data_IF_966040465177
#
_entry.id   IF_966040465177
#
_cell.length_a   1.000
_cell.length_b   1.000
_cell.length_c   1.000
_cell.angle_alpha   90.00
_cell.angle_beta   90.00
_cell.angle_gamma   90.00
#
_symmetry.space_group_name_H-M   'P 1'
#
loop_
_entity.id
_entity.type
_entity.pdbx_description
1 polymer ?
#
# COMPACT_ATOMS: atom_id res chain seq x y z
N UNK A 1 -1.27 30.44 5.75
CA UNK A 1 -1.66 29.75 4.32
C UNK A 1 -2.82 28.88 4.69
N UNK A 2 -3.12 27.83 5.78
CA UNK A 2 -4.30 27.20 5.72
C UNK A 2 -5.52 28.24 6.01
N UNK A 3 -5.73 29.31 6.09
CA UNK A 3 -6.93 30.21 6.20
C UNK A 3 -7.10 30.80 4.98
N UNK A 4 -6.27 31.21 3.95
CA UNK A 4 -6.61 31.46 2.87
C UNK A 4 -6.76 30.27 2.05
N UNK A 5 -6.39 28.92 2.50
CA UNK A 5 -6.54 27.50 1.36
C UNK A 5 -8.20 27.19 1.40
N UNK A 6 -8.58 27.36 3.13
CA UNK A 6 -10.10 27.10 3.11
C UNK A 6 -10.79 28.09 2.72
N UNK A 7 -10.26 29.79 2.29
CA UNK A 7 -11.24 30.21 1.69
C UNK A 7 -11.38 30.01 0.36
N UNK A 8 -10.53 29.55 -0.36
CA UNK A 8 -10.32 28.74 -1.60
C UNK A 8 -11.10 27.69 -2.01
N UNK A 9 -11.03 27.09 -0.71
CA UNK A 9 -11.35 25.50 -1.32
C UNK A 9 -13.01 24.94 -0.88
N UNK A 10 -13.68 26.45 -0.11
CA UNK A 10 -15.00 27.21 -0.26
C UNK A 10 -16.21 27.59 -1.55
N UNK A 11 -14.93 28.21 -2.27
CA UNK A 11 -15.12 28.70 -3.53
C UNK A 11 -14.85 27.44 -4.67
N UNK A 12 -14.42 26.39 -4.04
CA UNK A 12 -14.64 25.23 -5.26
C UNK A 12 -13.37 25.46 -6.04
N UNK A 13 -12.57 26.63 -5.74
CA UNK A 13 -11.03 26.83 -6.42
C UNK A 13 -10.20 25.73 -6.08
N UNK A 14 -9.16 25.45 -7.23
CA UNK A 14 -7.72 24.73 -6.50
C UNK A 14 -6.89 25.47 -5.94
N UNK A 15 -6.18 24.05 -5.52
CA UNK A 15 -5.05 24.92 -4.94
C UNK A 15 -4.00 24.45 -5.74
N UNK A 16 -3.08 25.55 -6.11
CA UNK A 16 -1.73 25.26 -6.27
C UNK A 16 -0.89 24.10 -5.65
N UNK A 17 0.07 23.51 -6.38
CA UNK A 17 1.32 22.24 -5.65
C UNK A 17 1.79 22.83 -4.28
N UNK A 18 2.13 24.14 -4.55
CA UNK A 18 2.78 25.16 -3.29
C UNK A 18 1.88 25.56 -2.31
N UNK A 19 0.83 26.07 -2.60
CA UNK A 19 -0.18 26.18 -1.27
C UNK A 19 -0.33 25.43 -0.79
N UNK A 20 -1.06 23.94 -1.74
CA UNK A 20 -1.23 22.73 -0.87
C UNK A 20 -0.08 22.29 -0.29
N UNK A 21 1.27 22.35 -0.39
CA UNK A 21 2.34 22.00 0.70
C UNK A 21 2.61 22.58 1.46
N UNK A 22 2.41 23.79 1.32
CA UNK A 22 2.52 24.68 2.63
C UNK A 22 1.53 24.72 3.50
N UNK A 23 0.22 24.23 3.14
CA UNK A 23 -0.71 24.10 4.00
C UNK A 23 -0.50 22.33 4.82
N UNK A 24 0.13 21.83 4.15
CA UNK A 24 0.62 19.80 4.46
C UNK A 24 1.52 20.60 5.60
N UNK A 25 2.42 21.00 5.23
CA UNK A 25 3.32 21.26 6.40
C UNK A 25 2.83 22.01 7.58
N UNK A 26 2.49 23.07 7.45
CA UNK A 26 1.68 23.91 9.00
C UNK A 26 0.71 22.92 9.80
N UNK A 27 0.30 21.78 8.73
CA UNK A 27 -0.54 20.74 9.52
C UNK A 27 0.83 19.81 10.52
N UNK A 28 1.57 19.10 9.63
CA UNK A 28 2.30 18.30 10.02
C UNK A 28 3.70 18.96 11.13
N UNK A 29 3.51 20.05 10.97
CA UNK A 29 4.23 20.95 12.13
C UNK A 29 3.53 20.83 13.65
N UNK A 30 2.10 21.14 13.43
CA UNK A 30 1.08 20.86 14.31
C UNK A 30 0.90 22.74 15.00
N UNK A 31 1.57 22.95 13.68
CA UNK A 31 0.77 24.91 13.33
C UNK A 31 -0.70 25.05 13.30
N UNK A 32 -1.22 24.60 12.85
CA UNK A 32 -2.71 24.41 12.44
C UNK A 32 -3.66 23.81 13.71
N UNK A 33 -4.65 24.59 13.70
CA UNK A 33 -5.60 24.89 14.81
C UNK A 33 -6.38 23.32 14.20
N UNK A 34 -7.10 22.25 15.57
CA UNK A 34 -8.09 21.45 14.94
C UNK A 34 -9.51 21.69 14.28
N UNK A 35 -9.95 22.98 14.53
CA UNK A 35 -11.17 23.64 13.84
C UNK A 35 -10.04 24.33 12.03
N UNK A 36 -9.21 24.08 11.96
CA UNK A 36 -8.78 24.23 10.57
C UNK A 36 -8.90 23.20 10.13
N UNK A 37 -8.01 22.28 10.68
CA UNK A 37 -7.74 20.92 9.67
C UNK A 37 -8.97 20.39 9.54
N UNK A 38 -9.93 20.64 10.18
CA UNK A 38 -11.36 20.20 10.03
C UNK A 38 -11.85 20.65 8.76
N UNK A 39 -12.10 22.72 9.32
CA UNK A 39 -12.21 23.29 7.69
C UNK A 39 -11.91 22.46 6.60
N UNK A 40 -10.49 22.56 6.52
CA UNK A 40 -9.15 21.89 5.15
C UNK A 40 -9.76 20.95 4.99
N UNK A 41 -9.78 19.86 5.61
CA UNK A 41 -10.14 18.48 5.01
C UNK A 41 -11.19 18.33 5.00
N UNK A 42 -12.66 19.03 5.07
CA UNK A 42 -13.62 18.76 4.75
C UNK A 42 -13.99 19.56 3.34
N UNK A 43 -13.01 20.89 3.08
CA UNK A 43 -13.56 21.53 2.17
C UNK A 43 -12.76 21.05 0.89
N UNK A 44 -11.42 20.66 1.36
CA UNK A 44 -11.02 19.92 0.33
C UNK A 44 -11.52 18.34 -0.56
N UNK A 45 -12.02 17.51 0.42
CA UNK A 45 -13.01 16.28 0.21
C UNK A 45 -13.95 16.78 -0.47
N UNK A 46 -14.57 18.14 -0.10
CA UNK A 46 -16.45 18.20 -0.92
C UNK A 46 -15.93 18.43 -2.14
N UNK A 47 -14.78 19.80 -2.36
CA UNK A 47 -13.87 20.14 -3.85
C UNK A 47 -13.79 18.56 -4.54
N UNK A 48 -13.14 17.59 -4.40
CA UNK A 48 -12.38 16.87 -5.00
C UNK A 48 -11.08 17.25 -5.19
N UNK A 49 -9.88 16.53 -4.58
CA UNK A 49 -8.31 16.65 -4.83
C UNK A 49 -8.32 16.46 -6.29
N UNK A 50 -7.36 17.86 -6.62
CA UNK A 50 -6.55 17.20 -7.63
C UNK A 50 -5.03 16.46 -7.65
N UNK A 51 -4.73 16.24 -8.75
CA UNK A 51 -3.26 16.05 -8.80
C UNK A 51 -2.30 16.17 -7.94
N UNK A 52 -2.31 17.60 -8.34
CA UNK A 52 -1.26 18.27 -7.30
C UNK A 52 -1.62 18.75 -5.98
N UNK A 53 -3.04 18.59 -5.52
CA UNK A 53 -3.17 18.50 -4.61
C UNK A 53 -3.00 17.14 -3.50
N UNK A 54 -2.68 16.37 -4.31
CA UNK A 54 -2.82 14.93 -3.84
C UNK A 54 -0.81 14.89 -3.54
N UNK A 55 -0.67 15.21 -4.61
CA UNK A 55 1.11 14.97 -4.64
C UNK A 55 1.67 16.24 -3.38
N UNK A 56 1.60 17.19 -3.46
CA UNK A 56 2.00 18.28 -2.44
C UNK A 56 1.82 17.77 -0.99
N UNK A 57 0.04 17.22 -1.10
CA UNK A 57 0.33 17.06 0.15
C UNK A 57 0.74 15.47 0.72
N UNK A 58 1.46 14.83 -0.04
CA UNK A 58 2.09 13.39 0.14
C UNK A 58 3.50 13.82 0.17
N UNK A 59 4.11 14.74 -0.33
CA UNK A 59 5.57 15.32 -0.43
C UNK A 59 5.70 15.86 0.74
N UNK A 60 4.74 16.59 1.22
CA UNK A 60 4.82 17.15 2.84
C UNK A 60 4.79 16.18 3.61
N UNK A 61 4.01 14.89 3.47
CA UNK A 61 3.85 14.43 4.87
C UNK A 61 5.41 13.31 4.70
N UNK A 62 5.77 12.95 3.32
CA UNK A 62 7.18 12.76 3.06
C UNK A 62 8.34 13.59 3.78
N UNK A 63 8.42 14.86 3.66
CA UNK A 63 9.30 15.80 4.60
C UNK A 63 9.34 15.51 5.92
N UNK A 64 8.01 15.14 6.52
CA UNK A 64 8.01 14.85 8.04
C UNK A 64 8.15 13.51 8.28
N UNK A 65 8.51 12.45 7.88
CA UNK A 65 8.39 11.13 8.21
C UNK A 65 10.08 11.00 8.46
N UNK A 66 10.08 10.14 9.04
CA UNK A 66 11.69 9.48 9.19
C UNK A 66 12.02 8.73 8.35
N UNK A 67 12.91 8.97 7.75
CA UNK A 67 13.01 8.13 6.00
C UNK A 67 14.21 7.07 6.85
N UNK A 68 13.98 5.80 6.00
CA UNK A 68 14.71 4.71 5.79
C UNK A 68 15.94 5.12 5.13
N UNK A 69 17.13 5.26 5.25
CA UNK A 69 18.26 5.07 4.07
C UNK A 69 18.85 3.87 3.90
N UNK A 70 18.59 3.71 2.63
CA UNK A 70 19.31 2.89 1.93
C UNK A 70 19.53 3.30 0.25
N UNK A 71 20.16 2.45 -0.34
CA UNK A 71 20.70 2.64 -1.77
C UNK A 71 20.04 1.76 -2.62
N UNK A 72 19.26 0.94 -2.48
CA UNK A 72 18.44 -0.24 -3.19
C UNK A 72 17.00 0.58 -4.44
N UNK A 73 17.20 0.12 -5.14
CA UNK A 73 16.15 -0.15 -5.38
C UNK A 73 14.76 -0.72 -5.15
N UNK A 74 13.56 -0.36 -4.06
CA UNK A 74 12.56 -1.43 -3.35
C UNK A 74 11.06 -1.00 -3.61
N UNK A 75 10.55 -2.27 -3.83
CA UNK A 75 8.99 -2.35 -3.86
C UNK A 75 8.28 -2.24 -2.58
N UNK A 76 7.19 -0.99 -2.83
CA UNK A 76 5.89 -1.15 -2.19
C UNK A 76 4.78 -1.88 -2.96
N UNK A 77 4.31 -3.05 -1.89
CA UNK A 77 3.06 -3.38 -2.03
C UNK A 77 1.89 -2.81 -1.11
N UNK A 78 0.58 -1.93 -1.86
CA UNK A 78 -0.10 -1.90 -0.53
C UNK A 78 -1.52 -1.60 -1.06
N UNK A 79 -1.97 -1.70 -0.33
CA UNK A 79 -3.84 -1.06 -0.72
C UNK A 79 -3.76 0.52 0.47
N UNK A 80 -4.79 0.99 0.01
CA UNK A 80 -5.63 2.26 0.26
C UNK A 80 -6.34 1.90 1.42
N UNK A 81 -6.50 0.93 1.46
CA UNK A 81 -7.28 0.45 2.41
C UNK A 81 -9.15 0.90 2.38
N UNK A 82 -9.85 0.73 3.08
CA UNK A 82 -11.19 1.37 3.26
C UNK A 82 -12.21 1.11 2.05
N UNK A 83 -12.00 -0.20 1.54
CA UNK A 83 -12.59 -0.89 0.50
C UNK A 83 -13.79 -1.78 0.91
N UNK A 84 -14.22 -2.10 2.23
CA UNK A 84 -14.85 -2.93 2.90
C UNK A 84 -15.11 -4.22 2.45
N UNK A 85 -14.11 -4.77 1.87
CA UNK A 85 -14.13 -6.30 1.23
C UNK A 85 -14.14 -6.58 2.23
N UNK A 86 -13.36 -6.66 3.70
CA UNK A 86 -13.01 -7.44 5.00
C UNK A 86 -11.93 -8.99 4.23
N UNK A 87 -11.11 -8.81 3.22
CA UNK A 87 -10.31 -10.14 2.81
C UNK A 87 -9.51 -9.69 3.52
N UNK A 88 -8.59 -11.31 3.15
CA UNK A 88 -7.53 -11.69 4.15
C UNK A 88 -6.21 -10.14 3.76
N UNK A 89 -5.13 -10.71 4.80
CA UNK A 89 -4.12 -9.65 4.06
C UNK A 89 -3.50 -10.23 2.61
N UNK A 90 -3.62 -9.51 1.52
CA UNK A 90 -3.10 -10.46 0.18
C UNK A 90 -2.06 -9.35 0.62
N UNK A 91 -1.92 -8.77 0.37
CA UNK A 91 -0.61 -7.73 -0.19
C UNK A 91 0.47 -8.02 0.85
N UNK A 92 0.21 -8.46 1.73
CA UNK A 92 1.03 -9.10 3.08
C UNK A 92 1.98 -10.11 3.00
N UNK A 93 1.00 -11.24 2.52
CA UNK A 93 1.19 -12.62 2.10
C UNK A 93 2.18 -12.48 0.74
N UNK A 94 1.58 -11.59 0.11
CA UNK A 94 2.42 -11.70 -1.10
C UNK A 94 3.79 -10.98 -1.13
N UNK A 95 3.59 -10.21 -0.44
CA UNK A 95 4.80 -9.24 0.31
C UNK A 95 6.06 -10.45 0.90
N UNK A 96 6.17 -11.49 1.35
CA UNK A 96 6.96 -12.54 1.76
C UNK A 96 7.45 -13.47 0.47
N UNK A 97 6.03 -13.64 -0.63
CA UNK A 97 6.41 -14.10 -1.63
C UNK A 97 7.50 -13.76 -2.84
N UNK A 98 7.24 -12.45 -2.58
CA UNK A 98 8.08 -11.64 -3.41
C UNK A 98 9.36 -11.47 -3.29
N UNK A 99 9.40 -10.97 -1.57
CA UNK A 99 11.01 -11.06 -0.86
C UNK A 99 11.60 -12.32 -1.17
N UNK A 100 10.85 -13.44 -1.02
CA UNK A 100 11.81 -14.99 -1.66
C UNK A 100 12.25 -15.07 -3.07
N UNK A 101 11.23 -14.24 -4.24
CA UNK A 101 11.91 -13.86 -5.36
C UNK A 101 12.93 -12.90 -5.23
N UNK A 102 13.82 -12.55 -4.31
CA UNK A 102 15.12 -11.70 -4.26
C UNK A 102 14.55 -10.07 -4.57
N UNK A 103 13.39 -9.63 -4.69
CA UNK A 103 13.05 -8.33 -5.03
C UNK A 103 13.39 -7.95 -3.31
N UNK A 104 14.11 -6.69 -3.00
CA UNK A 104 13.76 -5.73 -2.13
C UNK A 104 12.36 -4.87 -1.71
N UNK A 105 11.87 -5.55 -0.74
CA UNK A 105 10.00 -4.92 -0.68
C UNK A 105 10.19 -4.28 1.07
N UNK A 106 9.99 -2.93 0.62
CA UNK A 106 9.89 -2.33 1.73
C UNK A 106 8.37 -1.80 2.41
N UNK A 107 7.79 -2.80 2.82
CA UNK A 107 6.80 -2.41 2.95
C UNK A 107 5.77 -1.65 4.09
N UNK A 108 5.41 -0.63 4.19
CA UNK A 108 4.55 0.52 4.66
C UNK A 108 3.55 -0.73 5.09
N UNK A 109 3.08 -0.21 6.08
CA UNK A 109 1.61 -0.67 6.59
C UNK A 109 1.32 0.08 8.07
N UNK A 110 -0.08 -0.28 8.74
CA UNK A 110 -0.49 0.28 9.86
C UNK A 110 -1.59 -0.92 10.69
N UNK A 111 -1.57 -0.82 11.76
CA UNK A 111 -2.83 -1.63 12.28
C UNK A 111 -4.43 -1.42 11.46
N UNK A 112 -5.41 -1.99 11.45
CA UNK A 112 -6.53 -2.31 10.93
C UNK A 112 -7.11 -0.77 11.29
N UNK A 113 -7.89 0.38 10.09
CA UNK A 113 -8.64 1.11 10.64
C UNK A 113 -10.56 1.18 10.53
N UNK A 114 -10.50 -0.20 9.90
CA UNK A 114 -12.25 -0.39 9.30
C UNK A 114 -12.05 -2.27 8.84
N UNK A 115 -11.34 -2.58 8.80
CA UNK A 115 -11.25 -4.14 8.52
C UNK A 115 -10.89 -4.54 10.38
N UNK A 116 -11.01 -6.48 10.21
CA UNK A 116 -10.31 -6.99 11.23
C UNK A 116 -8.83 -7.17 11.55
N UNK A 117 -8.41 -6.75 10.34
CA UNK A 117 -6.68 -7.69 10.67
C UNK A 117 -6.13 -6.39 9.21
N UNK A 118 -4.90 -5.36 10.03
CA UNK A 118 -4.28 -4.66 9.20
C UNK A 118 -3.04 -5.30 8.74
N UNK A 119 -1.87 -5.08 8.21
CA UNK A 119 -0.55 -5.90 7.75
C UNK A 119 0.18 -5.69 9.20
N UNK A 120 0.18 -4.71 9.93
CA UNK A 120 0.60 -4.87 11.16
C UNK A 120 0.49 -5.96 12.29
N UNK A 121 -1.03 -6.24 12.41
CA UNK A 121 -1.59 -6.55 13.45
C UNK A 121 -1.55 -8.63 12.88
N UNK A 122 -1.39 -8.59 11.74
CA UNK A 122 -1.30 -9.86 10.62
C UNK A 122 0.19 -10.18 10.77
N UNK A 123 0.82 -8.99 10.71
CA UNK A 123 2.71 -9.78 10.65
C UNK A 123 2.77 -9.98 12.46
N UNK A 124 2.11 -9.04 13.27
CA UNK A 124 2.53 -9.10 14.61
C UNK A 124 1.96 -10.93 15.09
N UNK A 125 0.99 -11.09 14.84
CA UNK A 125 0.13 -12.48 14.86
C UNK A 125 1.38 -13.75 14.11
N UNK A 126 2.17 -13.72 12.92
CA UNK A 126 3.14 -14.21 12.49
C UNK A 126 4.29 -14.61 13.16
N UNK A 127 4.74 -13.54 13.96
CA UNK A 127 5.87 -13.49 15.09
C UNK A 127 6.56 -12.30 14.43
N UNK A 128 6.42 -11.71 13.65
CA UNK A 128 7.00 -10.54 13.44
C UNK A 128 7.41 -9.53 14.47
N UNK A 129 8.47 -8.61 14.86
CA UNK A 129 8.98 -7.64 15.87
C UNK A 129 8.57 -6.27 14.84
N UNK A 130 7.00 -5.50 14.87
CA UNK A 130 6.66 -4.59 13.80
C UNK A 130 7.34 -3.23 14.50
N UNK A 131 7.82 -3.80 15.56
CA UNK A 131 8.80 -1.77 16.37
C UNK A 131 9.81 -2.11 16.56
N UNK A 132 10.77 -2.81 15.56
CA UNK A 132 11.93 -1.97 14.83
C UNK A 132 12.61 -0.67 14.64
N UNK A 133 14.20 -0.28 15.26
CA UNK A 133 14.20 0.91 14.92
C UNK A 133 14.68 1.11 13.55
N UNK A 134 14.58 2.49 12.60
CA UNK A 134 14.93 2.84 11.66
C UNK A 134 16.15 1.96 10.93
N UNK A 135 17.02 1.87 11.95
CA UNK A 135 19.02 1.41 11.27
C UNK A 135 18.25 -0.26 10.82
N UNK A 136 17.44 -1.03 12.06
CA UNK A 136 17.20 -2.29 12.13
C UNK A 136 16.39 -2.48 11.25
N UNK A 137 15.54 -1.71 10.65
CA UNK A 137 14.50 -1.55 9.60
C UNK A 137 15.56 -1.81 8.11
N UNK A 138 16.18 -0.99 8.13
CA UNK A 138 17.54 -0.95 6.69
C UNK A 138 18.42 -2.36 7.01
N UNK A 139 18.81 -2.71 7.87
CA UNK A 139 18.98 -3.95 8.11
C UNK A 139 18.60 -5.25 7.60
N UNK A 140 17.33 -5.28 7.96
CA UNK A 140 15.98 -6.57 7.37
C UNK A 140 16.12 -5.96 6.00
N UNK A 141 16.12 -5.04 5.15
CA UNK A 141 15.61 -4.85 4.26
C UNK A 141 17.00 -5.37 3.11
N UNK A 142 18.54 -5.16 3.46
CA UNK A 142 19.80 -5.25 3.02
C UNK A 142 19.67 -7.03 3.09
N UNK A 143 19.47 -7.59 4.31
CA UNK A 143 20.05 -9.17 4.56
C UNK A 143 18.74 -9.80 4.15
N UNK A 144 17.62 -9.37 4.45
CA UNK A 144 16.24 -10.51 3.58
C UNK A 144 15.52 -10.48 3.05
N UNK A 145 16.09 -8.81 1.86
CA UNK A 145 14.89 -8.27 1.08
C UNK A 145 13.79 -8.18 1.63
N UNK A 146 13.40 -7.80 2.49
CA UNK A 146 11.95 -7.69 3.52
C UNK A 146 12.26 -6.40 4.63
N UNK A 147 11.55 -5.55 5.05
CA UNK A 147 11.06 -4.64 6.31
C UNK A 147 9.86 -4.72 5.87
N UNK A 148 9.55 -4.29 7.60
CA UNK A 148 8.12 -3.64 7.66
C UNK A 148 8.02 -2.16 8.72
N UNK A 149 7.81 -1.43 7.26
CA UNK A 149 7.58 0.22 8.14
C UNK A 149 6.54 0.36 9.01
N UNK A 150 6.08 0.33 10.43
CA UNK A 150 5.19 0.58 11.12
C UNK A 150 4.73 2.08 10.76
N UNK A 151 3.97 1.89 10.45
CA UNK A 151 3.68 4.05 10.43
C UNK A 151 3.37 4.63 11.20
N UNK A 152 3.28 4.28 12.59
CA UNK A 152 3.28 4.90 13.47
C UNK A 152 4.24 5.43 14.01
N UNK A 153 5.84 4.73 14.05
CA UNK A 153 7.08 4.65 13.65
C UNK A 153 7.47 5.71 13.10
N UNK A 154 6.74 5.70 11.94
CA UNK A 154 7.73 7.18 11.11
C UNK A 154 6.92 7.99 10.77
N UNK A 155 5.80 8.65 10.69
CA UNK A 155 4.66 9.36 10.95
C UNK A 155 4.28 10.00 12.14
N UNK A 156 5.41 10.12 13.12
CA UNK A 156 5.05 11.07 13.91
C UNK A 156 4.07 12.17 13.92
N UNK A 157 4.08 12.89 13.03
CA UNK A 157 3.88 14.32 13.04
C UNK A 157 1.99 14.06 12.85
N UNK A 158 1.65 12.58 12.08
CA UNK A 158 -0.19 12.44 12.42
C UNK A 158 -0.48 12.22 13.71
N UNK A 159 0.32 12.37 15.12
CA UNK A 159 -0.47 12.43 15.99
C UNK A 159 -1.33 13.79 16.31
N UNK A 160 -1.09 14.95 15.18
CA UNK A 160 -2.01 15.76 15.17
C UNK A 160 -3.00 15.66 14.44
N UNK A 161 -3.15 14.97 13.08
CA UNK A 161 -4.40 14.71 12.61
C UNK A 161 -5.08 13.40 13.16
N UNK A 162 -4.78 12.59 13.50
CA UNK A 162 -5.25 11.14 13.93
C UNK A 162 -6.57 11.36 14.07
N UNK A 163 -6.36 12.36 15.64
CA UNK A 163 -7.82 12.67 16.38
C UNK A 163 -8.81 13.26 15.53
N UNK A 164 -8.77 14.25 15.09
CA UNK A 164 -9.13 15.06 13.78
C UNK A 164 -10.32 14.08 12.50
N UNK A 165 -8.92 13.17 12.61
CA UNK A 165 -9.87 12.15 11.18
C UNK A 165 -10.62 11.10 11.98
N UNK A 166 -10.14 10.82 13.04
CA UNK A 166 -11.29 9.86 13.78
C UNK A 166 -13.30 10.53 14.00
N UNK A 167 -12.96 12.10 14.67
CA UNK A 167 -13.78 12.76 14.91
C UNK A 167 -14.50 12.79 13.68
N UNK A 168 -14.16 13.18 12.81
CA UNK A 168 -14.55 13.58 11.29
C UNK A 168 -15.65 12.72 11.03
N UNK A 169 -15.22 11.43 10.50
CA UNK A 169 -15.44 10.33 10.75
C UNK A 169 -16.06 9.66 8.89
N UNK A 170 -15.42 11.20 7.99
CA UNK A 170 -15.38 10.73 6.68
C UNK A 170 -14.09 10.61 6.69
N UNK A 171 -14.17 10.13 4.78
CA UNK A 171 -13.11 9.78 3.56
C UNK A 171 -12.32 11.57 3.60
N UNK A 172 -11.14 11.62 3.63
CA UNK A 172 -10.59 12.66 3.13
C UNK A 172 -9.22 12.47 2.89
N UNK A 173 -8.08 13.68 1.80
CA UNK A 173 -7.07 13.29 1.42
C UNK A 173 -6.17 12.02 2.02
N UNK A 174 -5.86 12.03 3.11
CA UNK A 174 -5.49 11.08 3.97
C UNK A 174 -6.02 9.56 3.71
N UNK A 175 -6.91 8.91 3.40
CA UNK A 175 -6.89 8.03 3.09
C UNK A 175 -6.51 7.47 1.92
N UNK A 176 -5.83 7.82 0.96
CA UNK A 176 -4.60 8.10 -0.10
C UNK A 176 -3.54 8.52 0.15
N UNK A 177 -3.09 8.81 0.78
CA UNK A 177 -1.84 9.42 1.12
C UNK A 177 -0.96 8.23 2.09
N UNK A 178 -1.46 7.45 2.72
CA UNK A 178 -0.53 6.10 3.37
C UNK A 178 -0.07 5.24 2.26
N UNK A 179 -0.46 5.05 0.54
CA UNK A 179 0.34 4.46 0.01
C UNK A 179 1.71 5.34 -0.70
N UNK A 180 1.18 6.71 -0.45
CA UNK A 180 2.16 7.55 -1.23
C UNK A 180 3.21 8.17 -0.63
N UNK A 181 3.50 7.75 0.43
CA UNK A 181 4.18 8.25 1.86
C UNK A 181 5.20 7.70 2.22
N UNK A 182 5.54 6.01 1.62
CA UNK A 182 6.27 5.04 2.20
C UNK A 182 7.82 5.99 2.41
N UNK A 183 8.11 5.40 3.72
CA UNK A 183 9.61 6.48 4.38
C UNK A 183 10.84 5.48 3.57
N UNK A 184 10.65 4.36 3.14
CA UNK A 184 11.58 4.37 1.84
C UNK A 184 11.99 4.84 1.04
N UNK A 185 10.90 5.85 0.40
CA UNK A 185 11.29 6.36 -0.77
C UNK A 185 11.00 5.24 -2.11
N UNK A 186 10.07 4.41 -1.63
CA UNK A 186 9.84 2.96 -2.86
C UNK A 186 9.73 3.89 -4.54
N UNK A 187 11.11 3.02 -4.95
CA UNK A 187 10.48 3.92 -6.90
C UNK A 187 9.77 2.64 -7.29
N UNK A 188 9.34 1.49 -6.93
CA UNK A 188 8.28 0.81 -7.70
C UNK A 188 7.44 0.22 -6.60
N UNK A 189 5.82 0.25 -7.16
CA UNK A 189 4.96 -0.23 -6.44
C UNK A 189 3.67 -0.61 -7.23
N UNK A 190 3.18 -1.49 -6.41
CA UNK A 190 1.88 -2.13 -6.59
C UNK A 190 1.07 -1.27 -5.31
N UNK A 191 -0.27 -0.66 -6.20
CA UNK A 191 -1.20 0.30 -5.56
C UNK A 191 -2.16 0.14 -5.64
N UNK A 192 -3.16 -0.42 -4.80
CA UNK A 192 -4.73 -1.18 -4.59
C UNK A 192 -5.39 0.36 -4.18
N UNK A 193 -6.54 0.59 -4.93
CA UNK A 193 -7.54 1.78 -4.44
C UNK A 193 -8.62 1.15 -4.15
N UNK A 194 -9.49 1.89 -3.14
CA UNK A 194 -10.76 1.39 -2.91
C UNK A 194 -11.58 2.47 -3.95
N UNK A 195 -11.70 2.92 -4.67
CA UNK A 195 -12.72 3.21 -5.86
C UNK A 195 -11.67 3.46 -7.50
N UNK A 196 -12.43 3.36 -8.23
CA UNK A 196 -12.05 3.04 -9.82
C UNK A 196 -11.90 4.63 -10.46
N UNK A 197 -12.28 5.52 -9.65
CA UNK A 197 -12.22 6.62 -10.48
C UNK A 197 -10.41 7.04 -9.73
N UNK A 198 -9.82 6.57 -8.76
CA UNK A 198 -8.51 7.22 -8.16
C UNK A 198 -7.51 6.29 -9.13
N UNK A 199 -7.85 5.46 -10.10
CA UNK A 199 -6.82 4.20 -10.22
C UNK A 199 -5.91 5.19 -11.19
N UNK A 200 -6.06 5.99 -12.82
CA UNK A 200 -5.13 6.79 -13.34
C UNK A 200 -4.32 8.35 -12.80
N UNK A 201 -5.51 8.99 -11.94
CA UNK A 201 -4.53 9.79 -10.92
C UNK A 201 -3.68 9.82 -9.99
N UNK A 202 -4.29 8.33 -9.28
CA UNK A 202 -2.89 8.10 -8.20
C UNK A 202 -1.83 7.57 -8.82
N UNK A 203 -1.94 7.02 -10.25
CA UNK A 203 -0.70 6.10 -11.26
C UNK A 203 0.03 7.94 -11.29
N UNK A 204 -0.19 9.02 -12.02
CA UNK A 204 -0.05 10.12 -12.14
C UNK A 204 0.83 10.85 -10.86
N UNK A 205 0.23 10.78 -9.83
CA UNK A 205 0.74 11.00 -8.52
C UNK A 205 1.74 10.62 -7.89
N UNK A 206 2.03 8.75 -8.24
CA UNK A 206 2.89 8.05 -8.07
C UNK A 206 4.36 8.29 -8.92
N UNK A 207 3.63 9.05 -10.42
CA UNK A 207 5.27 8.79 -11.16
C UNK A 207 5.93 10.36 -10.84
N UNK A 208 4.76 11.12 -10.39
CA UNK A 208 5.39 12.77 -9.75
C UNK A 208 6.34 12.34 -8.48
N UNK A 209 5.85 11.66 -7.58
CA UNK A 209 6.28 11.42 -6.57
C UNK A 209 8.05 10.74 -6.94
N UNK A 210 7.85 10.07 -8.21
CA UNK A 210 9.51 9.19 -8.36
C UNK A 210 8.93 7.88 -8.84
N UNK A 211 8.22 6.91 -8.45
CA UNK A 211 7.98 6.08 -9.37
C UNK A 211 8.17 6.15 -10.53
N UNK A 212 9.01 4.98 -11.22
CA UNK A 212 9.84 4.65 -12.32
C UNK A 212 9.02 3.28 -12.84
N UNK A 213 8.19 2.48 -12.27
CA UNK A 213 7.51 1.48 -12.73
C UNK A 213 6.65 1.41 -11.46
N UNK A 214 5.57 0.64 -11.69
CA UNK A 214 4.55 0.48 -11.19
C UNK A 214 3.01 0.11 -11.57
N UNK A 215 2.20 -0.28 -11.03
CA UNK A 215 0.06 -0.10 -11.31
C UNK A 215 -0.24 0.28 -10.14
N UNK A 216 -1.18 1.24 -10.43
CA UNK A 216 -2.82 1.09 -9.22
C UNK A 216 -3.98 0.39 -10.16
N UNK A 217 -4.26 -0.66 -9.14
CA UNK A 217 -5.07 -1.39 -9.82
C UNK A 217 -6.88 -1.41 -8.59
N UNK A 218 -7.96 -1.58 -9.09
CA UNK A 218 -8.89 -1.44 -8.01
C UNK A 218 -9.78 -2.66 -9.12
N UNK A 219 -10.02 -3.63 -8.38
CA UNK A 219 -10.43 -5.28 -8.28
C UNK A 219 -12.54 -4.16 -8.94
N UNK A 220 -13.02 -4.97 -9.43
CA UNK A 220 -14.71 -4.19 -9.57
C UNK A 220 -15.18 -4.90 -9.09
N UNK A 221 -15.14 -5.71 -8.09
CA UNK A 221 -15.95 -6.19 -6.65
C UNK A 221 -15.63 -4.89 -5.63
N UNK A 222 -15.07 -4.14 -5.67
CA UNK A 222 -14.39 -3.04 -4.58
C UNK A 222 -13.92 -3.63 -3.70
N UNK A 223 -12.16 -4.18 -4.14
CA UNK A 223 -11.37 -4.37 -3.86
C UNK A 223 -10.08 -3.96 -3.89
N UNK A 224 -9.05 -3.38 -2.80
CA UNK A 224 -8.18 -2.40 -3.48
C UNK A 224 -6.55 -3.66 -3.65
N UNK A 225 -7.09 -4.66 -4.07
CA UNK A 225 -5.72 -5.39 -4.84
C UNK A 225 -6.34 -5.75 -6.33
N UNK A 226 -5.13 -7.15 -6.66
CA UNK A 226 -5.83 -7.46 -7.94
C UNK A 226 -6.58 -8.74 -7.58
N UNK A 227 -8.11 -8.59 -8.05
CA UNK A 227 -9.25 -9.45 -8.05
C UNK A 227 -9.02 -11.38 -8.53
N UNK A 228 -9.52 -11.46 -7.63
CA UNK A 228 -9.62 -12.88 -8.64
C UNK A 228 -11.06 -13.24 -8.38
N UNK A 229 -12.04 -12.26 -8.25
CA UNK A 229 -13.40 -12.65 -7.80
C UNK A 229 -14.13 -11.45 -9.05
N UNK A 230 -13.48 -10.65 -9.34
CA UNK A 230 -13.75 -9.93 -10.37
C UNK A 230 -12.71 -9.44 -11.68
N UNK A 231 -13.04 -8.68 -12.42
CA UNK A 231 -12.29 -8.04 -13.28
C UNK A 231 -11.21 -6.79 -12.45
N UNK A 232 -9.92 -6.19 -13.16
CA UNK A 232 -9.16 -5.01 -12.13
C UNK A 232 -8.61 -4.26 -13.26
N UNK A 233 -9.54 -2.95 -12.69
CA UNK A 233 -8.69 -1.95 -13.65
C UNK A 233 -7.70 -1.52 -13.35
N UNK A 234 -6.67 -1.19 -14.40
CA UNK A 234 -5.46 -0.99 -13.85
C UNK A 234 -4.58 -0.04 -14.84
N UNK A 235 -3.99 1.21 -14.37
CA UNK A 235 -3.27 1.97 -14.59
C UNK A 235 -1.41 1.36 -14.45
N UNK A 236 -0.94 0.98 -15.30
CA UNK A 236 0.44 1.06 -15.28
C UNK A 236 1.58 2.20 -15.53
N UNK A 237 2.70 2.52 -14.64
CA UNK A 237 3.50 3.03 -15.17
C UNK A 237 4.99 2.32 -15.50
N UNK A 238 5.29 2.71 -16.65
CA UNK A 238 6.43 2.07 -17.25
C UNK A 238 7.20 3.24 -17.78
N UNK A 239 8.60 3.35 -17.67
CA UNK A 239 9.35 4.81 -18.00
C UNK A 239 8.83 5.72 -18.90
N UNK A 240 8.00 6.39 -17.67
CA UNK A 240 7.31 7.56 -18.40
C UNK A 240 6.02 7.37 -19.03
N UNK A 241 6.05 6.34 -19.38
CA UNK A 241 4.67 6.10 -20.03
C UNK A 241 3.37 5.17 -19.70
N UNK A 242 2.01 5.77 -19.38
CA UNK A 242 1.08 5.03 -18.80
C UNK A 242 0.04 4.53 -19.71
N UNK A 243 -0.36 2.92 -19.17
CA UNK A 243 -0.84 2.13 -19.59
C UNK A 243 -2.32 2.07 -19.45
N UNK A 244 -3.86 2.28 -19.63
CA UNK A 244 -4.73 1.99 -18.67
C UNK A 244 -5.43 0.63 -19.22
N UNK A 245 -5.86 -0.45 -18.90
CA UNK A 245 -6.01 -1.97 -19.11
C UNK A 245 -7.11 -2.67 -17.96
N UNK A 246 -7.42 -3.88 -18.27
CA UNK A 246 -8.55 -4.82 -17.34
C UNK A 246 -7.64 -6.29 -17.39
N UNK A 247 -7.12 -6.38 -16.10
CA UNK A 247 -6.91 -7.69 -16.18
C UNK A 247 -8.06 -8.96 -15.43
N UNK A 248 -7.96 -10.04 -16.42
CA UNK A 248 -8.80 -11.12 -15.21
C UNK A 248 -8.51 -12.35 -15.05
N UNK A 249 -8.77 -13.24 -13.95
CA UNK A 249 -7.98 -14.35 -13.68
C UNK A 249 -8.01 -15.54 -14.88
N UNK A 250 -8.80 -15.28 -15.34
CA UNK A 250 -9.12 -16.30 -16.60
C UNK A 250 -7.73 -16.12 -17.84
N UNK A 251 -7.24 -14.49 -17.43
CA UNK A 251 -5.79 -14.56 -18.28
C UNK A 251 -4.40 -15.21 -17.99
N UNK A 252 -4.48 -15.84 -16.67
CA UNK A 252 -3.45 -16.40 -16.23
C UNK A 252 -3.91 -17.88 -15.27
N UNK A 253 -4.70 -18.37 -16.60
CA UNK A 253 -5.07 -19.94 -16.45
C UNK A 253 -5.61 -20.13 -15.15
N UNK A 254 -6.31 -19.11 -14.21
CA UNK A 254 -7.19 -19.23 -12.99
C UNK A 254 -8.78 -19.08 -13.19
N UNK A 255 -9.15 -19.38 -12.67
CA UNK A 255 -10.79 -19.55 -12.12
C UNK A 255 -11.15 -18.62 -11.39
N UNK A 256 -12.51 -18.29 -11.82
CA UNK A 256 -13.04 -17.05 -11.25
C UNK A 256 -13.74 -17.19 -9.84
N UNK A 257 -13.40 -16.86 -8.64
CA UNK A 257 -14.17 -17.21 -6.92
C UNK A 257 -15.15 -16.75 -6.92
N UNK A 258 -15.67 -16.63 -6.17
CA UNK A 258 -16.34 -15.94 -5.43
C UNK A 258 -15.79 -15.17 -4.29
N UNK A 259 -16.52 -13.43 -4.25
CA UNK A 259 -15.37 -12.64 -3.04
C UNK A 259 -15.70 -13.12 -1.70
N UNK A 260 -16.23 -13.89 -1.50
CA UNK A 260 -16.47 -14.59 -0.17
C UNK A 260 -15.55 -15.70 0.07
N UNK A 261 -15.08 -15.75 -1.12
CA UNK A 261 -14.15 -17.07 -0.77
C UNK A 261 -12.65 -16.29 -0.56
N UNK A 262 -12.40 -14.53 -0.68
CA UNK A 262 -11.48 -13.88 -0.38
C UNK A 262 -11.19 -13.45 1.02
N UNK A 263 -12.00 -13.81 1.90
CA UNK A 263 -12.73 -13.38 3.09
C UNK A 263 -11.69 -13.61 4.30
N UNK A 264 -11.17 -13.03 5.23
CA UNK A 264 -10.53 -13.00 6.31
C UNK A 264 -10.84 -12.83 7.05
N UNK A 265 -9.78 -12.94 8.12
CA UNK A 265 -10.64 -12.83 9.87
C UNK A 265 -10.20 -11.98 10.82
N UNK A 266 -9.59 -12.26 12.23
CA UNK A 266 -8.88 -11.80 12.91
C UNK A 266 -7.45 -12.17 12.72
N UNK A 267 -6.76 -11.32 13.15
CA UNK A 267 -5.16 -11.34 12.90
C UNK A 267 -4.31 -12.81 12.59
N UNK A 268 -5.39 -13.82 13.91
CA UNK A 268 -4.55 -15.25 14.10
C UNK A 268 -5.19 -15.67 12.62
N UNK A 269 -6.42 -15.48 12.72
CA UNK A 269 -6.92 -16.63 11.44
C UNK A 269 -6.53 -15.76 9.93
N UNK A 270 -6.47 -14.51 9.83
CA UNK A 270 -5.43 -14.03 8.89
C UNK A 270 -3.91 -14.81 9.00
N UNK A 271 -3.51 -15.20 9.85
CA UNK A 271 -2.08 -15.52 9.96
C UNK A 271 -1.98 -17.02 9.71
N UNK A 272 -2.99 -17.91 9.98
CA UNK A 272 -3.31 -19.39 9.73
C UNK A 272 -3.47 -19.13 8.49
N UNK A 273 -4.16 -18.22 7.65
CA UNK A 273 -4.25 -18.28 6.36
C UNK A 273 -3.05 -18.00 5.39
N UNK A 274 -2.34 -17.05 5.93
CA UNK A 274 -0.87 -17.22 5.12
C UNK A 274 -0.11 -17.82 5.35
N UNK A 275 0.27 -18.78 6.94
CA UNK A 275 1.06 -19.95 7.07
C UNK A 275 0.35 -20.99 5.74
N UNK A 276 -0.59 -20.98 5.85
CA UNK A 276 -1.47 -22.25 5.10
C UNK A 276 -0.68 -22.19 3.47
N UNK A 277 -1.22 -21.05 2.86
CA UNK A 277 -0.54 -20.39 1.91
C UNK A 277 0.62 -20.53 1.20
N UNK A 278 1.85 -20.24 2.39
CA UNK A 278 3.29 -20.04 2.04
C UNK A 278 3.94 -21.51 2.26
N UNK A 279 3.25 -22.41 3.10
CA UNK A 279 3.14 -24.06 3.27
C UNK A 279 2.92 -24.94 2.21
N UNK A 280 1.97 -24.53 1.32
CA UNK A 280 1.69 -25.22 0.20
C UNK A 280 0.05 -25.87 0.42
N UNK A 281 -0.28 -25.55 1.40
CA UNK A 281 -1.12 -26.22 2.16
C UNK A 281 -2.77 -25.80 1.17
N UNK A 282 -2.67 -24.44 1.17
CA UNK A 282 -3.69 -23.59 0.71
C UNK A 282 -3.88 -23.93 -0.74
N UNK A 283 -4.55 -23.79 -1.63
CA UNK A 283 -4.07 -24.44 -3.18
C UNK A 283 -5.18 -23.39 -3.44
N UNK A 284 -6.83 -23.25 -3.28
CA UNK A 284 -7.18 -22.52 -3.75
C UNK A 284 -7.39 -20.75 -4.34
N UNK A 285 -8.37 -20.19 -4.38
CA UNK A 285 -8.47 -18.90 -4.47
C UNK A 285 -7.52 -17.53 -4.04
N UNK A 286 -7.30 -18.27 -2.65
CA UNK A 286 -6.78 -16.88 -1.68
C UNK A 286 -5.33 -17.22 -1.97
N UNK A 287 -4.40 -18.64 -2.27
CA UNK A 287 -2.95 -18.85 -3.42
C UNK A 287 -3.33 -18.36 -4.30
N UNK A 288 -4.07 -18.43 -4.82
CA UNK A 288 -3.99 -17.87 -6.55
C UNK A 288 -3.86 -15.69 -6.42
N UNK A 289 -4.65 -15.61 -5.47
CA UNK A 289 -4.77 -14.19 -5.09
C UNK A 289 -3.35 -13.68 -4.89
N UNK A 290 -2.42 -14.31 -4.20
CA UNK A 290 -1.24 -14.15 -3.48
C UNK A 290 -0.51 -14.07 -4.69
N UNK A 291 -0.35 -15.00 -5.34
CA UNK A 291 0.40 -15.29 -6.75
C UNK A 291 0.27 -14.21 -7.69
N UNK A 292 -1.13 -13.84 -7.96
CA UNK A 292 -1.35 -13.03 -8.92
C UNK A 292 -0.82 -11.82 -8.78
N UNK A 293 -1.11 -11.07 -7.23
CA UNK A 293 -0.29 -9.90 -7.09
C UNK A 293 1.12 -10.14 -7.04
N UNK A 294 1.04 -11.09 -6.15
CA UNK A 294 2.84 -11.43 -6.14
C UNK A 294 3.40 -11.03 -7.92
N UNK A 295 2.54 -11.91 -8.61
CA UNK A 295 3.25 -12.08 -9.90
C UNK A 295 3.37 -10.69 -10.75
N UNK A 296 2.31 -9.67 -10.49
CA UNK A 296 2.31 -8.40 -11.04
C UNK A 296 3.83 -7.79 -10.76
N UNK A 297 4.23 -7.60 -9.15
CA UNK A 297 4.91 -6.96 -8.39
C UNK A 297 5.91 -7.39 -8.81
N UNK A 298 6.53 -9.32 -9.49
CA UNK A 298 7.61 -9.60 -9.88
C UNK A 298 7.94 -9.00 -11.10
N UNK A 299 6.47 -8.66 -12.42
CA UNK A 299 6.44 -7.91 -13.50
C UNK A 299 6.84 -6.62 -13.34
N UNK A 300 6.76 -5.74 -12.43
CA UNK A 300 6.93 -4.39 -12.36
C UNK A 300 8.49 -4.54 -11.56
N UNK A 301 9.20 -5.12 -11.16
CA UNK A 301 10.46 -5.33 -11.05
C UNK A 301 11.36 -5.80 -11.97
N UNK A 302 10.93 -6.55 -12.87
CA UNK A 302 11.81 -6.87 -14.02
C UNK A 302 12.32 -7.69 -13.71
N UNK A 303 11.51 -8.78 -12.89
CA UNK A 303 12.18 -10.34 -12.35
C UNK A 303 11.47 -11.22 -13.45
N UNK A 304 10.16 -10.74 -13.52
CA UNK A 304 9.49 -11.73 -14.41
C UNK A 304 9.25 -10.63 -15.79
N UNK A 305 9.46 -11.34 -17.17
CA UNK A 305 8.81 -10.18 -18.56
C UNK A 305 7.38 -10.25 -18.71
N UNK A 306 6.24 -10.94 -18.08
CA UNK A 306 4.95 -10.81 -18.11
C UNK A 306 4.50 -10.89 -16.60
N UNK A 307 2.86 -10.54 -16.39
CA UNK A 307 2.71 -10.97 -14.91
C UNK A 307 2.05 -12.53 -15.26
N UNK A 308 1.98 -13.05 -15.83
CA UNK A 308 1.87 -14.33 -16.36
C UNK A 308 2.82 -15.30 -15.58
N UNK A 309 3.98 -14.82 -16.00
CA UNK A 309 5.25 -15.60 -15.75
C UNK A 309 5.95 -15.00 -14.35
N UNK A 310 5.36 -13.96 -14.18
CA UNK A 310 5.64 -13.70 -12.83
C UNK A 310 4.56 -14.36 -11.78
N UNK A 311 3.33 -14.73 -11.85
CA UNK A 311 2.37 -15.28 -11.02
C UNK A 311 2.94 -16.81 -11.40
N UNK A 312 3.54 -17.42 -12.09
CA UNK A 312 4.23 -18.96 -12.07
C UNK A 312 5.68 -19.13 -11.27
N UNK A 313 5.98 -18.07 -11.10
CA UNK A 313 7.30 -17.51 -10.03
C UNK A 313 6.65 -17.47 -8.80
N UNK A 314 5.86 -16.88 -8.57
CA UNK A 314 5.04 -16.92 -7.20
C UNK A 314 4.27 -18.27 -6.41
N UNK A 315 4.10 -18.80 -7.83
CA UNK A 315 3.86 -19.89 -7.27
C UNK A 315 4.72 -21.23 -6.56
N UNK A 316 5.76 -21.25 -7.88
CA UNK A 316 7.17 -22.07 -7.51
C UNK A 316 7.94 -21.64 -6.43
N UNK A 317 7.92 -20.53 -6.07
CA UNK A 317 8.56 -19.73 -4.96
C UNK A 317 7.45 -20.75 -3.69
N UNK A 318 6.42 -20.96 -3.84
CA UNK A 318 5.55 -21.07 -2.39
C UNK A 318 5.86 -22.52 -2.40
N UNK A 319 5.84 -23.33 -3.43
CA UNK A 319 6.01 -24.89 -3.88
C UNK A 319 6.90 -25.64 -3.28
N UNK A 320 8.53 -24.67 -3.42
CA UNK A 320 9.72 -24.94 -2.84
C UNK A 320 9.95 -24.51 -1.65
N UNK A 321 8.85 -24.32 -0.70
CA UNK A 321 9.67 -23.68 0.43
C UNK A 321 9.64 -22.09 1.21
N UNK A 322 10.20 -21.46 -0.08
CA UNK A 322 11.19 -20.89 -0.12
C UNK A 322 10.29 -19.12 0.35
N UNK A 323 9.29 -18.93 0.39
CA UNK A 323 8.63 -17.92 0.77
C UNK A 323 7.79 -18.45 2.20
N UNK A 324 7.90 -19.55 2.15
CA UNK A 324 7.76 -19.86 4.30
C UNK A 324 8.92 -19.86 4.87
N UNK A 325 10.21 -20.32 4.70
CA UNK A 325 11.70 -19.58 4.48
C UNK A 325 11.63 -18.51 4.47
N UNK A 326 11.50 -17.62 4.18
CA UNK A 326 11.52 -15.97 3.76
C UNK A 326 10.62 -15.60 5.52
N UNK A 327 9.45 -15.99 5.68
CA UNK A 327 8.64 -15.77 6.50
C UNK A 327 9.34 -15.99 7.90
N UNK A 328 9.88 -17.56 7.86
CA UNK A 328 10.70 -18.04 9.02
C UNK A 328 11.68 -17.15 9.88
N UNK A 329 12.88 -16.47 8.58
CA UNK A 329 13.91 -15.62 8.49
C UNK A 329 13.57 -14.21 9.07
N UNK A 330 12.60 -13.69 8.57
CA UNK A 330 12.09 -12.46 8.72
C UNK A 330 11.58 -12.39 10.59
N UNK A 331 10.55 -13.66 10.90
CA UNK A 331 10.29 -13.83 12.68
C UNK A 331 11.28 -13.37 13.40
N UNK A 332 12.69 -14.30 12.68
CA UNK A 332 13.84 -14.85 13.35
C UNK A 332 14.85 -13.33 14.03
N UNK A 333 14.58 -13.11 12.65
CA UNK A 333 16.38 -12.26 12.66
C UNK A 333 15.16 -10.37 13.22
N UNK A 334 13.91 -10.15 12.76
CA UNK A 334 13.19 -9.25 13.65
C UNK A 334 12.84 -8.98 15.23
N UNK A 335 13.06 -10.19 15.68
CA UNK A 335 13.38 -10.17 17.25
C UNK A 335 14.89 -10.46 17.65
N UNK A 336 15.87 -10.51 17.12
CA UNK A 336 17.39 -10.01 17.64
C UNK A 336 17.42 -8.59 17.50
#
# INVERSE_FOLDING_TARGET
MIKEAILKLTKKEDLSYQEAEAVMNEIMDGEASPVQMSAYLTALSLKGETIDEITASASGMRAHCIKLLHDMDVLEIVGTGGDGSNSFNISTTASLVIAAGGVPVAKHGNRAASSKSGAADVLEALGVKITVSPERSAELLKKLNICFLFAQNYHIAMKYVAPIRKELGIRTVFNILGPLSNPAGANMELMGVFDEALVEPLAQVMAKLGVVRGMVVYGQDKLDEISMSAPTAVCEIKDGWFQSYVLTPEQFGYTRCKKEDLAGGTPEENAAITRAILKGEERGAKRQAVCLNAGASLYITGKAATIEEGARMAESLIDSGAALAKLEEFVRESNQ
#
